data_IF_328854367721
#
_entry.id   IF_328854367721
#
_cell.length_a   1.000
_cell.length_b   1.000
_cell.length_c   1.000
_cell.angle_alpha   90.00
_cell.angle_beta   90.00
_cell.angle_gamma   90.00
#
_symmetry.space_group_name_H-M   'P 1'
#
loop_
_entity.id
_entity.type
_entity.pdbx_description
1 polymer ?
#
# COMPACT_ATOMS: atom_id res chain seq x y z
N UNK A 1 -14.63 28.09 24.14
CA UNK A 1 -15.26 27.01 24.46
C UNK A 1 -15.90 26.38 23.75
N UNK A 2 -14.83 25.47 22.96
CA UNK A 2 -15.61 24.39 21.43
C UNK A 2 -16.57 23.24 21.68
N UNK A 3 -17.49 23.09 21.59
CA UNK A 3 -18.57 21.87 21.94
C UNK A 3 -17.46 20.63 21.46
N UNK A 4 -18.09 19.90 22.93
CA UNK A 4 -17.45 18.36 22.47
C UNK A 4 -18.59 17.58 21.80
N UNK A 5 -18.56 17.86 20.30
CA UNK A 5 -19.51 17.47 19.80
C UNK A 5 -18.96 17.61 18.16
N UNK A 6 -18.66 16.08 17.55
CA UNK A 6 -18.77 14.91 17.65
C UNK A 6 -17.58 14.25 16.78
N UNK A 7 -16.62 13.99 17.90
CA UNK A 7 -15.34 13.26 17.27
C UNK A 7 -16.62 11.43 17.31
N UNK A 8 -17.18 11.57 16.48
CA UNK A 8 -18.28 9.87 16.16
C UNK A 8 -17.37 8.97 16.33
N UNK A 9 -16.88 8.27 16.82
CA UNK A 9 -16.26 6.54 16.89
C UNK A 9 -17.32 6.06 15.94
N UNK A 10 -16.58 5.17 14.74
CA UNK A 10 -17.38 4.29 14.14
C UNK A 10 -17.40 2.90 14.84
N UNK A 11 -16.97 2.71 16.39
CA UNK A 11 -16.62 1.51 17.59
C UNK A 11 -17.95 0.96 17.19
N UNK A 12 -17.92 -0.39 17.00
CA UNK A 12 -19.42 -1.27 16.58
C UNK A 12 -20.58 -0.82 15.76
N UNK A 13 -20.12 0.21 15.06
CA UNK A 13 -21.29 0.49 13.76
C UNK A 13 -20.82 -0.59 12.48
N UNK A 14 -20.43 -1.20 12.24
CA UNK A 14 -19.38 -2.19 11.50
C UNK A 14 -20.39 -3.59 11.23
N UNK A 15 -20.31 -4.23 10.10
CA UNK A 15 -21.44 -5.23 9.79
C UNK A 15 -20.57 -6.64 10.84
N UNK A 16 -21.30 -7.49 11.40
CA UNK A 16 -20.35 -8.57 11.96
C UNK A 16 -19.75 -9.26 10.91
N UNK A 17 -18.23 -9.54 12.15
CA UNK A 17 -17.11 -10.47 11.09
C UNK A 17 -17.00 -9.77 9.60
N UNK A 18 -17.51 -8.56 9.10
CA UNK A 18 -16.99 -8.07 8.30
C UNK A 18 -15.25 -8.11 8.26
N UNK A 19 -14.40 -8.07 7.10
CA UNK A 19 -12.78 -7.64 7.09
C UNK A 19 -12.65 -6.91 5.83
N UNK A 20 -11.50 -5.85 5.93
CA UNK A 20 -10.81 -5.78 4.91
C UNK A 20 -9.14 -5.72 5.20
N UNK A 21 -8.53 -6.36 3.78
CA UNK A 21 -7.34 -6.39 3.82
C UNK A 21 -6.40 -5.27 3.01
N UNK A 22 -5.03 -5.36 3.49
CA UNK A 22 -4.60 -4.25 2.90
C UNK A 22 -3.03 -5.29 2.56
N UNK A 23 -2.47 -5.13 1.81
CA UNK A 23 -1.21 -5.96 1.20
C UNK A 23 -0.06 -4.88 0.89
N UNK A 24 1.17 -4.85 1.33
CA UNK A 24 2.31 -4.63 0.93
C UNK A 24 2.87 -4.84 -0.25
N UNK A 25 3.42 -4.68 -0.65
CA UNK A 25 4.23 -5.19 -1.96
C UNK A 25 5.83 -4.33 -2.53
N UNK A 26 6.71 -4.92 -2.27
CA UNK A 26 7.57 -4.43 -2.85
C UNK A 26 7.47 -4.40 -4.72
N UNK A 27 8.09 -3.08 -5.21
CA UNK A 27 8.32 -3.07 -6.90
C UNK A 27 9.30 -3.49 -7.12
N UNK A 28 9.58 -4.30 -7.88
CA UNK A 28 11.09 -4.51 -8.84
C UNK A 28 11.27 -4.75 -10.13
N UNK A 29 12.56 -5.08 -10.33
CA UNK A 29 12.82 -4.96 -11.40
C UNK A 29 12.58 -6.84 -12.05
N UNK A 30 11.75 -7.18 -12.64
CA UNK A 30 11.28 -8.42 -13.57
C UNK A 30 12.70 -9.31 -13.73
N UNK A 31 13.43 -9.05 -13.88
CA UNK A 31 14.49 -9.69 -14.84
C UNK A 31 15.67 -9.97 -13.41
N UNK A 32 15.95 -8.65 -12.54
CA UNK A 32 16.74 -9.00 -11.63
C UNK A 32 15.91 -9.71 -10.08
N UNK A 33 15.49 -8.61 -10.30
CA UNK A 33 14.49 -8.60 -8.48
C UNK A 33 15.02 -8.01 -7.92
N UNK A 34 15.26 -6.61 -8.42
CA UNK A 34 16.19 -5.78 -7.28
C UNK A 34 14.82 -4.44 -7.06
N UNK A 35 14.64 -4.27 -6.20
CA UNK A 35 13.87 -2.85 -6.00
C UNK A 35 14.08 -1.95 -6.55
N UNK A 36 12.71 -1.10 -6.89
CA UNK A 36 12.97 -0.04 -7.82
C UNK A 36 11.68 0.75 -6.97
N UNK A 37 12.44 2.28 -6.84
CA UNK A 37 11.64 3.17 -6.46
C UNK A 37 10.92 3.92 -7.30
N UNK A 38 9.64 3.28 -7.89
CA UNK A 38 8.64 3.66 -8.57
C UNK A 38 7.48 3.68 -8.41
N UNK A 39 6.99 3.76 -7.38
CA UNK A 39 5.54 3.81 -6.66
C UNK A 39 4.89 5.02 -7.47
N UNK A 40 5.57 6.28 -7.56
CA UNK A 40 4.69 7.29 -7.52
C UNK A 40 4.40 7.14 -9.64
N UNK A 41 5.45 6.59 -10.13
CA UNK A 41 5.12 6.14 -11.28
C UNK A 41 4.09 5.43 -11.53
N UNK A 42 3.95 4.06 -10.77
CA UNK A 42 2.76 3.19 -10.98
C UNK A 42 1.63 3.73 -11.10
N UNK A 43 1.53 4.78 -9.63
CA UNK A 43 0.19 5.36 -9.32
C UNK A 43 0.05 6.50 -11.02
N UNK A 44 0.80 6.87 -11.18
CA UNK A 44 0.32 7.81 -12.50
C UNK A 44 0.02 6.71 -13.38
N UNK A 45 0.19 5.76 -13.96
CA UNK A 45 -0.01 4.85 -15.07
C UNK A 45 -1.68 4.37 -14.38
N UNK A 46 -1.76 4.01 -13.03
CA UNK A 46 -3.09 3.17 -12.81
C UNK A 46 -4.00 3.52 -13.28
N UNK A 47 -4.63 2.42 -13.95
CA UNK A 47 -6.66 2.96 -13.79
C UNK A 47 -7.32 3.01 -12.88
N UNK A 48 -8.67 3.00 -13.11
CA UNK A 48 -9.31 3.07 -12.11
C UNK A 48 -9.51 1.61 -11.14
N UNK A 49 -9.60 1.55 -10.07
CA UNK A 49 -9.64 0.09 -9.15
C UNK A 49 -10.65 0.58 -8.42
N UNK A 50 -11.39 -1.19 -8.02
CA UNK A 50 -12.62 -1.09 -6.65
C UNK A 50 -12.35 -0.37 -5.65
N UNK A 51 -11.17 -1.44 -5.35
CA UNK A 51 -10.15 -1.39 -4.13
C UNK A 51 -8.98 0.28 -4.68
N UNK A 52 -8.54 0.27 -3.34
CA UNK A 52 -7.19 1.58 -3.37
C UNK A 52 -5.31 0.76 -4.01
N UNK A 53 -5.06 1.41 -4.49
CA UNK A 53 -3.78 1.48 -4.28
C UNK A 53 -2.74 2.26 -4.14
N UNK A 54 -1.79 2.79 -2.95
CA UNK A 54 -1.43 3.55 -2.60
C UNK A 54 -0.10 3.66 -2.61
N UNK A 55 0.70 4.93 -2.21
CA UNK A 55 1.86 4.96 -1.94
C UNK A 55 2.28 4.61 -0.63
N UNK A 56 3.36 4.06 -0.25
CA UNK A 56 3.88 3.52 1.24
C UNK A 56 5.03 4.42 1.87
N UNK A 57 5.66 4.19 2.80
CA UNK A 57 6.85 4.79 3.24
C UNK A 57 7.40 4.77 2.63
N UNK A 58 8.74 3.97 2.05
CA UNK A 58 9.47 3.68 1.03
C UNK A 58 8.70 3.39 -0.27
N UNK A 59 9.00 4.38 -1.46
CA UNK A 59 9.13 4.44 -2.45
C UNK A 59 9.26 2.98 -3.74
N UNK A 60 9.50 2.03 -3.06
CA UNK A 60 9.85 1.02 -3.82
C UNK A 60 8.79 -0.11 -3.38
N UNK A 61 7.77 0.35 -2.32
CA UNK A 61 6.30 -0.57 -1.93
C UNK A 61 5.63 0.64 -2.43
N UNK A 62 4.56 -0.70 -2.56
CA UNK A 62 2.81 -0.29 -3.04
C UNK A 62 1.52 -0.76 -2.13
N UNK A 63 0.99 -0.09 -1.26
CA UNK A 63 -0.19 -0.72 -0.47
C UNK A 63 -1.25 -1.20 -1.56
N UNK A 64 -1.97 -2.55 -1.42
CA UNK A 64 -3.15 -2.85 -1.73
C UNK A 64 -4.26 -2.81 -0.45
N UNK A 65 -5.17 -2.08 -1.10
CA UNK A 65 -6.37 -1.72 0.28
C UNK A 65 -7.71 -2.27 -0.52
N UNK A 66 -8.32 -3.20 -0.23
CA UNK A 66 -9.24 -4.04 -0.39
C UNK A 66 -10.43 -3.33 0.02
N UNK A 67 -12.10 -2.90 -0.71
CA UNK A 67 -13.36 -2.67 0.01
C UNK A 67 -13.46 -3.52 1.24
N UNK A 68 -14.52 -3.19 2.23
CA UNK A 68 -14.74 -4.59 3.03
C UNK A 68 -15.84 -5.16 2.51
N UNK A 69 -15.60 -6.95 3.02
CA UNK A 69 -16.11 -7.80 2.05
C UNK A 69 -16.61 -8.53 3.80
N UNK A 70 -17.83 -9.17 3.56
CA UNK A 70 -18.11 -10.23 4.12
C UNK A 70 -17.27 -11.86 4.42
N UNK A 71 -16.67 -12.10 3.21
CA UNK A 71 -15.70 -13.55 3.44
C UNK A 71 -14.72 -13.12 2.85
N UNK A 72 -13.64 -13.88 3.16
CA UNK A 72 -12.30 -13.75 2.58
C UNK A 72 -12.46 -14.36 1.27
N UNK A 73 -12.82 -14.79 0.54
CA UNK A 73 -13.00 -15.44 -0.96
C UNK A 73 -13.32 -13.88 -1.44
N UNK A 74 -14.33 -13.25 -1.00
CA UNK A 74 -14.16 -12.00 -2.05
C UNK A 74 -12.86 -10.69 -1.52
N UNK A 75 -12.39 -10.61 -0.52
CA UNK A 75 -11.17 -10.27 -0.26
C UNK A 75 -10.15 -10.66 -1.17
N UNK A 76 -9.65 -11.82 -1.30
CA UNK A 76 -9.05 -12.72 -1.97
C UNK A 76 -8.93 -12.53 -3.79
N UNK A 77 -9.94 -12.34 -4.21
CA UNK A 77 -10.55 -12.03 -5.32
C UNK A 77 -10.58 -10.47 -5.94
N UNK A 78 -10.82 -9.73 -4.92
CA UNK A 78 -10.08 -8.20 -5.26
C UNK A 78 -8.74 -7.83 -4.75
N UNK A 79 -8.01 -8.74 -4.16
CA UNK A 79 -6.28 -8.38 -4.14
C UNK A 79 -5.85 -8.99 -5.39
N UNK A 80 -6.58 -9.93 -5.99
CA UNK A 80 -6.29 -10.32 -7.38
C UNK A 80 -6.24 -9.36 -8.67
N UNK A 81 -7.59 -8.82 -8.34
CA UNK A 81 -7.34 -7.62 -9.53
C UNK A 81 -7.04 -6.59 -9.36
N UNK A 82 -6.55 -5.97 -8.10
CA UNK A 82 -5.26 -5.11 -7.57
C UNK A 82 -4.19 -4.90 -7.86
N UNK A 83 -3.42 -6.24 -7.87
CA UNK A 83 -2.04 -6.92 -8.08
C UNK A 83 -2.55 -6.67 -9.69
N UNK A 84 -3.40 -7.24 -10.51
CA UNK A 84 -3.46 -7.33 -12.09
C UNK A 84 -3.42 -6.16 -12.50
N UNK A 85 -3.97 -4.71 -12.01
CA UNK A 85 -4.16 -3.57 -12.60
C UNK A 85 -2.41 -2.73 -12.15
N UNK A 86 -1.86 -3.30 -11.11
CA UNK A 86 -0.41 -3.08 -11.03
C UNK A 86 0.49 -3.86 -11.91
N UNK A 87 0.10 -4.63 -12.06
CA UNK A 87 1.15 -5.35 -13.28
C UNK A 87 1.12 -4.72 -14.63
N UNK A 88 -0.58 -4.23 -14.85
CA UNK A 88 -0.96 -3.41 -15.71
C UNK A 88 -0.22 -1.70 -16.55
N UNK A 89 0.84 -1.46 -15.25
CA UNK A 89 1.41 -0.75 -15.39
C UNK A 89 2.78 -0.77 -15.97
N UNK A 90 3.28 -2.09 -16.10
CA UNK A 90 4.53 -2.54 -16.22
C UNK A 90 5.65 -2.68 -15.47
N UNK A 91 4.99 -2.56 -13.71
CA UNK A 91 5.80 -3.04 -12.79
C UNK A 91 5.85 -4.22 -12.46
N UNK A 92 6.61 -5.13 -12.19
CA UNK A 92 6.54 -6.20 -11.27
C UNK A 92 6.48 -6.27 -9.71
N UNK A 93 6.07 -7.38 -9.36
CA UNK A 93 6.03 -7.65 -7.59
C UNK A 93 6.15 -8.76 -7.21
N UNK A 94 7.16 -8.25 -5.45
CA UNK A 94 7.61 -9.18 -4.85
C UNK A 94 6.84 -8.93 -3.21
N UNK A 95 6.00 -10.35 -3.18
CA UNK A 95 5.43 -10.61 -1.78
C UNK A 95 6.34 -10.84 -0.86
N UNK A 96 7.01 -9.77 0.43
CA UNK A 96 8.08 -10.59 1.64
C UNK A 96 7.98 -9.22 2.59
N UNK A 97 8.42 -9.75 4.13
CA UNK A 97 8.51 -8.67 4.74
C UNK A 97 9.44 -8.04 4.74
N UNK A 98 10.54 -8.83 3.68
CA UNK A 98 11.64 -7.95 3.63
C UNK A 98 12.29 -8.12 2.52
N UNK A 99 12.98 -7.21 1.91
CA UNK A 99 13.67 -7.49 0.19
C UNK A 99 14.49 -8.04 0.81
N UNK A 100 14.23 -9.79 0.36
CA UNK A 100 15.75 -10.72 0.37
C UNK A 100 17.08 -10.45 0.03
N UNK A 101 17.28 -8.94 -1.05
CA UNK A 101 18.77 -9.05 -1.53
C UNK A 101 18.52 -6.97 -1.97
N UNK A 102 17.93 -6.74 -1.15
CA UNK A 102 17.96 -5.15 -0.59
C UNK A 102 19.21 -5.09 0.33
N UNK A 103 20.01 -3.82 -0.19
CA UNK A 103 20.99 -2.75 0.69
C UNK A 103 19.98 -1.96 1.49
N UNK A 104 20.65 -2.00 3.01
CA UNK A 104 20.39 -0.66 3.44
C UNK A 104 20.63 0.86 2.95
N UNK A 105 19.85 1.96 2.97
CA UNK A 105 19.71 2.90 2.36
C UNK A 105 18.82 3.24 0.89
N UNK A 106 19.43 1.64 0.47
CA UNK A 106 18.81 2.23 -0.71
C UNK A 106 17.02 2.05 -1.47
N UNK A 107 16.45 2.21 -0.42
CA UNK A 107 15.06 2.70 -0.10
C UNK A 107 14.94 3.80 -0.11
N UNK A 108 14.25 4.50 -1.34
CA UNK A 108 14.13 5.98 -1.38
C UNK A 108 12.52 5.99 -0.43
N UNK A 109 12.41 7.43 0.50
CA UNK A 109 11.11 7.75 0.77
C UNK A 109 10.09 8.15 0.17
N UNK A 110 9.54 8.33 0.13
CA UNK A 110 8.12 8.78 -0.11
C UNK A 110 8.29 10.40 -0.27
N UNK A 111 7.55 11.17 -1.23
CA UNK A 111 7.39 12.57 -1.37
C UNK A 111 5.74 12.54 -0.10
N UNK A 112 5.59 12.40 1.06
CA UNK A 112 4.77 12.92 1.53
C UNK A 112 4.94 13.46 2.97
N UNK A 113 4.95 14.52 3.21
CA UNK A 113 5.12 15.37 4.40
C UNK A 113 4.78 14.51 5.97
N UNK A 114 4.24 14.09 5.76
CA UNK A 114 3.63 12.59 6.95
C UNK A 114 5.24 12.35 7.23
N UNK A 115 6.03 11.61 5.99
CA UNK A 115 6.84 10.52 6.18
C UNK A 115 8.05 11.11 6.09
N UNK A 116 8.19 12.47 5.98
CA UNK A 116 10.01 13.51 6.14
C UNK A 116 9.85 13.32 7.36
N UNK A 117 8.62 14.10 8.21
CA UNK A 117 8.66 14.01 9.74
C UNK A 117 8.81 12.52 10.58
N UNK A 118 8.43 11.58 9.90
CA UNK A 118 8.72 10.28 10.59
C UNK A 118 10.54 10.11 10.56
N UNK A 119 10.89 10.14 8.90
CA UNK A 119 12.52 10.03 8.85
C UNK A 119 12.96 11.07 10.30
N UNK A 120 12.37 12.57 9.98
CA UNK A 120 13.49 12.88 11.10
C UNK A 120 13.10 12.45 12.50
N UNK A 121 12.06 12.15 13.20
CA UNK A 121 12.22 11.30 13.95
C UNK A 121 12.37 10.43 14.28
N UNK A 122 13.01 9.44 13.55
CA UNK A 122 13.56 7.93 13.97
C UNK A 122 15.01 7.60 13.58
N UNK A 123 15.50 9.14 13.48
CA UNK A 123 16.72 9.17 12.83
C UNK A 123 17.84 8.30 11.58
N UNK A 124 19.26 8.96 11.37
CA UNK A 124 19.43 7.96 10.16
C UNK A 124 20.21 6.67 11.14
#
# INVERSE_FOLDING_TARGET
MVSAAEYGHHFGSGEPFSLGVEEELFLVDPVTGRQTNSSAAVLERLGETVGAVERELHACQIELITTVHSGAGDAVRELAELRRAVLKTGAALLGSGTHPAAEEGEAAITDKERYERIHFLLGD
#
